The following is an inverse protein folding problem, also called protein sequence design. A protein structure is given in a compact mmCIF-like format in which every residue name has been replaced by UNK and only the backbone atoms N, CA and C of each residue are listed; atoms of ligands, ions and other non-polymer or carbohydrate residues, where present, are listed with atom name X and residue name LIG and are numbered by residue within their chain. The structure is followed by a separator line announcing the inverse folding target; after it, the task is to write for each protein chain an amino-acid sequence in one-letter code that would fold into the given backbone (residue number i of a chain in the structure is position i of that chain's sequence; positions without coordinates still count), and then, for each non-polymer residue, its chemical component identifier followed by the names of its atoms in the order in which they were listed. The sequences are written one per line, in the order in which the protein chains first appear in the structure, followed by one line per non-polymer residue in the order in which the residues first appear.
data_IF_907805698169
#
_entry.id   IF_907805698169
#
_cell.length_a   1.000
_cell.length_b   1.000
_cell.length_c   1.000
_cell.angle_alpha   90.00
_cell.angle_beta   90.00
_cell.angle_gamma   90.00
#
_symmetry.space_group_name_H-M   'P 1'
#
loop_
_entity.id
_entity.type
_entity.pdbx_description
1 polymer ?
#
# COMPACT_ATOMS: atom_id res chain seq x y z
N UNK A 1 -23.85 10.39 0.61
CA UNK A 1 -23.95 9.47 -0.48
C UNK A 1 -23.13 8.79 -0.66
N UNK A 2 -23.04 7.36 -0.91
CA UNK A 2 -22.74 6.34 -1.30
C UNK A 2 -21.59 6.94 -2.24
N UNK A 3 -20.44 6.84 -2.25
CA UNK A 3 -19.56 6.35 -3.41
C UNK A 3 -18.97 4.58 -3.21
N UNK A 4 -20.28 4.12 -3.66
CA UNK A 4 -20.33 2.87 -3.79
C UNK A 4 -19.38 2.66 -4.96
N UNK A 5 -18.38 2.89 -5.54
CA UNK A 5 -17.67 2.33 -6.38
C UNK A 5 -17.97 1.75 -7.90
N UNK A 6 -17.85 3.00 -8.33
CA UNK A 6 -18.21 2.92 -9.96
C UNK A 6 -17.59 2.00 -10.69
N UNK A 7 -15.75 1.49 -9.88
CA UNK A 7 -15.13 0.75 -10.28
C UNK A 7 -16.02 -0.68 -10.25
N UNK A 8 -16.41 -0.94 -9.19
CA UNK A 8 -16.38 -2.39 -9.74
C UNK A 8 -18.27 -2.79 -9.92
N UNK A 9 -19.16 -1.63 -10.52
CA UNK A 9 -20.87 -1.85 -10.66
C UNK A 9 -20.40 -1.33 -12.39
N UNK A 10 -19.59 -0.86 -12.67
CA UNK A 10 -19.76 -0.38 -13.79
C UNK A 10 -18.20 -1.25 -14.97
N UNK A 11 -18.52 -1.68 -16.25
CA UNK A 11 -17.42 -2.23 -16.86
C UNK A 11 -15.93 -0.94 -16.71
N UNK A 12 -16.10 -0.59 -15.93
CA UNK A 12 -14.52 0.38 -15.53
C UNK A 12 -13.31 -0.54 -16.62
N UNK A 13 -12.71 0.20 -17.81
CA UNK A 13 -12.02 -0.46 -19.08
C UNK A 13 -10.70 0.02 -18.23
N UNK A 14 -9.43 -0.15 -18.39
CA UNK A 14 -8.05 0.41 -18.44
C UNK A 14 -7.99 1.83 -18.75
N UNK A 15 -8.65 2.13 -19.95
CA UNK A 15 -8.84 3.43 -20.38
C UNK A 15 -9.92 4.28 -19.70
N UNK A 16 -10.60 3.60 -18.71
CA UNK A 16 -11.36 4.78 -17.80
C UNK A 16 -10.76 4.91 -16.59
N UNK A 17 -9.71 4.26 -16.19
CA UNK A 17 -8.82 4.52 -15.19
C UNK A 17 -7.78 5.13 -15.52
N UNK A 18 -7.34 5.37 -16.65
CA UNK A 18 -6.20 6.32 -17.11
C UNK A 18 -6.74 7.78 -17.22
N UNK A 19 -8.26 7.75 -17.63
CA UNK A 19 -8.61 9.25 -17.54
C UNK A 19 -8.90 9.54 -16.07
N UNK A 20 -9.47 8.92 -15.02
CA UNK A 20 -9.35 8.91 -14.06
C UNK A 20 -8.46 9.66 -12.94
N UNK A 21 -6.90 8.69 -13.34
CA UNK A 21 -5.92 9.36 -13.02
C UNK A 21 -5.14 10.65 -13.19
N UNK A 22 -5.74 10.39 -14.68
CA UNK A 22 -5.14 12.08 -15.30
C UNK A 22 -5.69 12.79 -15.41
N UNK A 23 -7.26 13.18 -15.00
CA UNK A 23 -8.09 14.13 -15.37
C UNK A 23 -8.65 14.91 -13.79
N UNK A 24 -9.66 13.47 -13.38
CA UNK A 24 -9.67 13.30 -11.78
C UNK A 24 -8.99 13.88 -10.63
N UNK A 25 -8.04 12.44 -10.69
CA UNK A 25 -7.72 12.66 -9.02
C UNK A 25 -6.33 13.68 -9.33
N UNK A 26 -6.30 14.48 -7.89
CA UNK A 26 -5.05 15.36 -8.08
C UNK A 26 -3.62 15.31 -8.17
N UNK A 27 -2.79 15.75 -8.83
CA UNK A 27 -1.44 15.83 -9.34
C UNK A 27 -0.71 15.99 -7.91
N UNK A 28 -1.05 16.65 -6.75
CA UNK A 28 -0.70 17.19 -6.07
C UNK A 28 -1.45 16.67 -4.44
N UNK A 29 -0.64 15.40 -3.57
CA UNK A 29 -1.60 14.96 -2.30
C UNK A 29 -0.99 16.18 -1.47
N UNK A 30 -1.99 16.42 -0.45
CA UNK A 30 -1.39 17.53 1.15
C UNK A 30 -1.75 15.80 2.85
N UNK A 31 -1.24 16.16 3.66
CA UNK A 31 -1.44 15.64 4.64
C UNK A 31 -2.69 15.23 5.49
N UNK A 32 -3.90 15.99 4.64
CA UNK A 32 -5.55 16.22 4.74
C UNK A 32 -6.12 15.50 4.20
N UNK A 33 -5.28 14.89 2.84
CA UNK A 33 -6.49 14.20 1.42
C UNK A 33 -6.50 12.80 1.99
N UNK A 34 -6.47 11.87 2.76
CA UNK A 34 -6.47 10.56 3.08
C UNK A 34 -7.26 10.05 1.47
N UNK A 35 -8.68 10.58 1.84
CA UNK A 35 -9.72 9.53 1.18
C UNK A 35 -9.15 10.12 -0.44
N UNK A 36 -8.70 11.00 -1.39
CA UNK A 36 -8.66 11.19 -2.41
C UNK A 36 -7.35 10.53 -2.69
N UNK A 37 -6.51 10.38 -1.48
CA UNK A 37 -4.73 9.47 -1.61
C UNK A 37 -5.32 7.94 -1.82
N UNK A 38 -6.29 7.63 -0.95
CA UNK A 38 -7.16 5.95 -0.79
C UNK A 38 -7.66 5.80 -1.99
N UNK A 39 -8.27 6.67 -2.62
CA UNK A 39 -8.82 6.66 -4.06
C UNK A 39 -8.10 6.66 -5.32
N UNK A 40 -6.30 7.09 -5.05
CA UNK A 40 -5.59 7.43 -6.01
C UNK A 40 -5.17 5.71 -6.41
N UNK A 41 -4.68 5.44 -4.98
CA UNK A 41 -4.01 4.08 -5.57
C UNK A 41 -4.60 2.96 -5.84
N UNK A 42 -5.98 3.17 -5.26
CA UNK A 42 -6.84 2.01 -5.29
C UNK A 42 -7.17 2.12 -6.98
N UNK A 43 -6.74 3.41 -7.66
CA UNK A 43 -7.31 3.48 -9.01
C UNK A 43 -6.11 2.80 -9.84
N UNK A 44 -4.74 3.69 -9.14
CA UNK A 44 -3.69 2.85 -10.18
C UNK A 44 -3.63 1.47 -10.01
N UNK A 45 -3.61 1.03 -8.80
CA UNK A 45 -3.23 -0.51 -8.58
C UNK A 45 -4.71 -1.33 -9.63
N UNK A 46 -5.99 -0.95 -9.99
CA UNK A 46 -6.47 -1.48 -10.39
C UNK A 46 -6.29 -1.45 -12.09
N UNK A 47 -5.53 -0.36 -12.18
CA UNK A 47 -5.30 0.10 -13.76
C UNK A 47 -4.00 -0.67 -14.32
N UNK A 48 -2.83 -0.81 -13.25
CA UNK A 48 -1.71 -1.48 -13.31
C UNK A 48 -2.00 -2.83 -13.70
N UNK A 49 -2.60 -3.40 -12.73
CA UNK A 49 -3.31 -5.03 -13.13
C UNK A 49 -3.80 -5.31 -14.21
N UNK A 50 -4.58 -4.10 -14.95
CA UNK A 50 -5.38 -4.54 -16.21
C UNK A 50 -4.74 -3.61 -17.46
N UNK A 51 -3.82 -2.76 -17.52
CA UNK A 51 -3.21 -2.37 -18.38
C UNK A 51 -2.19 -3.39 -19.18
N UNK A 52 -2.16 -3.63 -20.07
CA UNK A 52 -0.70 -4.04 -20.81
C UNK A 52 0.37 -2.52 -20.25
N UNK A 53 1.33 -3.06 -19.71
CA UNK A 53 2.33 -2.51 -19.71
C UNK A 53 3.47 -2.22 -20.24
N UNK A 54 3.23 -3.53 -21.26
CA UNK A 54 4.29 -3.02 -22.79
C UNK A 54 3.67 -2.33 -23.43
N UNK A 55 2.70 -2.09 -23.35
CA UNK A 55 1.92 -1.01 -24.80
C UNK A 55 1.54 0.20 -24.11
N UNK A 56 1.35 0.20 -22.54
CA UNK A 56 1.39 1.68 -22.29
C UNK A 56 2.65 2.68 -22.49
N UNK A 57 2.40 3.91 -22.45
CA UNK A 57 3.41 4.70 -22.67
C UNK A 57 4.18 4.89 -21.48
N UNK A 58 5.78 4.49 -21.35
CA UNK A 58 6.61 4.64 -20.27
C UNK A 58 6.17 6.07 -19.62
N UNK A 59 6.19 7.02 -19.61
CA UNK A 59 5.86 8.29 -19.37
C UNK A 59 4.84 8.23 -18.52
N UNK A 60 3.79 8.14 -18.76
CA UNK A 60 2.17 7.54 -18.23
C UNK A 60 2.57 6.93 -17.03
N UNK A 61 3.55 5.41 -17.16
CA UNK A 61 3.72 4.04 -16.04
C UNK A 61 4.61 5.26 -15.14
N UNK A 62 5.56 5.82 -15.58
CA UNK A 62 6.68 6.35 -14.86
C UNK A 62 5.38 7.27 -13.55
N UNK A 63 5.11 9.02 -14.07
CA UNK A 63 3.98 9.45 -13.51
C UNK A 63 3.41 8.78 -12.68
N UNK A 64 2.45 7.51 -13.28
CA UNK A 64 1.63 6.70 -11.79
C UNK A 64 2.15 6.35 -10.83
N UNK A 65 3.67 5.78 -11.37
CA UNK A 65 4.47 4.94 -9.94
C UNK A 65 4.76 6.35 -9.17
N UNK A 66 5.30 7.60 -9.51
CA UNK A 66 6.11 8.80 -8.97
C UNK A 66 4.72 9.03 -7.74
N UNK A 67 3.42 9.13 -8.33
CA UNK A 67 2.51 9.63 -7.68
C UNK A 67 2.16 8.48 -6.97
N UNK A 68 2.18 7.94 -6.49
CA UNK A 68 1.96 6.45 -5.96
C UNK A 68 3.02 6.18 -4.90
N UNK A 69 4.57 6.64 -5.10
CA UNK A 69 5.46 6.84 -3.98
C UNK A 69 4.82 8.10 -3.14
N UNK A 70 4.69 8.66 -3.69
CA UNK A 70 4.09 10.24 -2.98
C UNK A 70 3.01 10.12 -2.12
N UNK A 71 2.15 8.96 -2.62
CA UNK A 71 0.12 8.34 -1.99
C UNK A 71 0.83 8.03 -0.36
N UNK A 72 1.53 6.83 -1.08
CA UNK A 72 2.09 6.16 0.06
C UNK A 72 3.09 6.67 0.95
N UNK A 73 3.76 7.34 1.04
CA UNK A 73 4.79 8.31 1.63
C UNK A 73 3.93 9.06 2.67
N UNK A 74 2.79 10.17 1.96
CA UNK A 74 1.91 10.57 2.97
C UNK A 74 0.54 9.58 3.75
N UNK A 75 0.62 8.54 4.07
CA UNK A 75 0.04 7.38 4.39
C UNK A 75 0.78 7.06 5.71
N UNK A 76 2.06 7.27 5.37
CA UNK A 76 3.23 6.96 5.92
C UNK A 76 4.00 7.78 7.43
N UNK A 77 2.82 9.29 7.45
CA UNK A 77 3.27 10.07 8.18
C UNK A 77 2.71 9.92 9.53
N UNK A 78 3.15 9.83 10.75
CA UNK A 78 3.17 9.19 12.22
C UNK A 78 1.35 10.70 12.63
N UNK A 79 1.83 11.85 12.09
CA UNK A 79 0.80 12.70 12.48
C UNK A 79 -0.83 12.32 12.15
N UNK A 80 -0.82 11.96 10.94
CA UNK A 80 -1.70 11.33 10.53
C UNK A 80 -2.53 10.42 11.70
N UNK A 81 -4.11 10.89 11.71
CA UNK A 81 -4.65 10.29 12.58
C UNK A 81 -4.70 8.78 12.60
N UNK A 82 -4.58 7.96 13.67
CA UNK A 82 -5.01 5.99 13.84
C UNK A 82 -6.30 6.28 13.07
N UNK A 83 -6.13 5.14 11.71
CA UNK A 83 -7.02 5.17 10.95
C UNK A 83 -8.50 4.63 12.13
N UNK A 84 -8.71 4.11 13.22
CA UNK A 84 -9.44 3.81 13.55
C UNK A 84 -10.12 5.04 14.63
N UNK A 85 -10.11 6.25 14.74
CA UNK A 85 -10.07 7.27 15.51
C UNK A 85 -12.06 7.82 15.00
N UNK A 86 -12.22 7.31 13.64
CA UNK A 86 -13.41 7.80 12.94
C UNK A 86 -14.78 7.06 13.35
N UNK A 87 -14.36 5.96 13.15
CA UNK A 87 -15.18 4.92 12.86
C UNK A 87 -15.91 3.73 14.20
N UNK A 88 -16.24 3.90 15.12
CA UNK A 88 -16.90 3.13 16.14
C UNK A 88 -17.97 2.21 15.50
N UNK A 89 -17.00 1.28 15.07
CA UNK A 89 -17.78 0.20 14.12
C UNK A 89 -18.00 -1.17 14.71
N UNK A 90 -18.40 -1.44 15.73
CA UNK A 90 -19.07 -2.77 15.87
C UNK A 90 -18.29 -3.98 14.75
N UNK A 91 -17.59 -5.16 15.50
CA UNK A 91 -17.00 -6.42 14.94
C UNK A 91 -18.91 -7.27 14.58
N UNK A 92 -19.16 -7.63 13.66
CA UNK A 92 -20.78 -7.88 14.11
C UNK A 92 -21.62 -7.80 12.97
N UNK A 93 -21.46 -8.72 11.64
CA UNK A 93 -22.72 -9.44 10.97
C UNK A 93 -22.76 -8.46 9.87
N UNK A 94 -22.79 -9.17 8.36
CA UNK A 94 -23.13 -8.31 7.26
C UNK A 94 -21.62 -7.31 6.64
N UNK A 95 -20.68 -8.46 5.93
CA UNK A 95 -20.05 -8.15 4.92
C UNK A 95 -20.84 -6.83 3.89
N UNK A 96 -20.57 -5.59 3.82
CA UNK A 96 -20.66 -4.58 3.06
C UNK A 96 -19.59 -3.84 3.48
N UNK A 97 -18.03 -4.20 3.11
CA UNK A 97 -17.32 -3.32 3.51
C UNK A 97 -17.10 -2.83 2.06
N UNK A 98 -17.29 -1.39 2.48
CA UNK A 98 -17.09 -0.39 1.31
C UNK A 98 -16.04 0.66 1.14
N UNK A 99 -14.88 -0.14 2.18
CA UNK A 99 -14.02 0.63 1.85
C UNK A 99 -12.23 -0.65 0.92
N UNK A 100 -12.17 0.01 -0.04
CA UNK A 100 -11.85 -1.43 -0.84
C UNK A 100 -10.28 -1.62 0.11
N UNK A 101 -10.70 -2.79 0.64
CA UNK A 101 -9.20 -3.59 1.65
C UNK A 101 -7.81 -3.39 1.16
N UNK A 102 -7.08 -2.52 1.16
CA UNK A 102 -5.52 -2.09 1.31
C UNK A 102 -4.98 -3.70 0.92
N UNK A 103 -4.83 -4.24 1.31
CA UNK A 103 -4.42 -6.06 1.34
C UNK A 103 -4.78 -5.99 -0.35
N UNK A 104 -6.00 -5.82 -1.23
CA UNK A 104 -6.31 -5.89 -2.39
C UNK A 104 -5.08 -4.87 -3.46
N UNK A 105 -4.90 -4.26 -2.66
CA UNK A 105 -4.28 -2.89 -3.70
C UNK A 105 -3.25 -3.64 -3.67
N UNK A 106 -2.12 -4.04 -2.97
CA UNK A 106 -0.88 -4.53 -2.00
C UNK A 106 -1.17 -6.43 -3.03
N UNK A 107 -2.00 -6.92 -2.96
CA UNK A 107 -1.90 -7.87 -3.91
C UNK A 107 -1.77 -8.02 -5.08
N UNK A 108 -2.44 -6.47 -6.13
CA UNK A 108 -2.50 -6.57 -7.37
C UNK A 108 -1.18 -6.01 -7.70
N UNK A 109 -0.32 -5.46 -7.09
CA UNK A 109 1.24 -5.08 -7.24
C UNK A 109 1.91 -5.91 -7.00
N UNK A 110 1.62 -7.27 -5.87
CA UNK A 110 2.07 -7.98 -5.85
C UNK A 110 2.13 -9.27 -7.40
N UNK A 111 0.71 -9.49 -7.57
CA UNK A 111 0.96 -9.99 -9.17
C UNK A 111 1.53 -9.31 -10.14
N UNK A 112 1.74 -8.61 -9.97
CA UNK A 112 2.73 -7.25 -11.30
C UNK A 112 3.95 -7.50 -11.30
N UNK A 113 4.83 -7.97 -10.03
CA UNK A 113 5.83 -7.66 -9.18
C UNK A 113 6.92 -7.95 -9.91
N UNK A 114 7.12 -8.61 -11.26
CA UNK A 114 8.02 -8.87 -12.07
C UNK A 114 8.31 -8.31 -13.39
N UNK A 115 6.92 -7.64 -14.12
CA UNK A 115 7.20 -6.47 -14.78
C UNK A 115 7.22 -5.04 -14.65
N UNK A 116 6.90 -4.93 -12.98
CA UNK A 116 7.17 -3.60 -12.75
C UNK A 116 9.14 -3.52 -12.03
N UNK A 117 9.25 -4.51 -11.87
CA UNK A 117 10.88 -5.02 -11.42
C UNK A 117 11.82 -4.64 -12.48
N UNK A 118 11.49 -5.48 -13.57
CA UNK A 118 12.19 -5.28 -14.95
C UNK A 118 12.17 -4.28 -15.55
N UNK A 119 11.01 -3.31 -15.03
CA UNK A 119 10.90 -2.09 -16.01
C UNK A 119 11.61 -1.15 -14.96
N UNK A 120 10.46 -0.77 -14.26
CA UNK A 120 10.69 0.44 -12.81
C UNK A 120 11.00 -0.16 -12.06
N UNK A 121 12.11 -1.48 -11.47
CA UNK A 121 12.59 -1.59 -10.04
C UNK A 121 12.83 -0.53 -9.26
N UNK A 122 13.42 0.21 -9.55
CA UNK A 122 13.89 1.42 -8.52
C UNK A 122 12.51 2.23 -8.17
N UNK A 123 11.81 2.89 -8.82
CA UNK A 123 10.50 3.24 -8.20
C UNK A 123 9.55 2.23 -7.77
N UNK A 124 9.34 0.92 -8.12
CA UNK A 124 8.33 -0.16 -7.55
C UNK A 124 9.25 -0.79 -5.67
N UNK A 125 10.38 -0.42 -6.08
CA UNK A 125 11.14 -0.91 -4.60
C UNK A 125 10.72 0.54 -3.52
N UNK A 126 10.42 1.70 -4.63
CA UNK A 126 10.36 3.07 -2.92
C UNK A 126 8.99 2.68 -3.00
N UNK A 127 8.06 2.34 -3.71
CA UNK A 127 6.79 2.54 -3.31
C UNK A 127 6.30 1.23 -2.39
N UNK A 128 6.85 -0.11 -2.48
CA UNK A 128 7.05 -1.23 -1.55
C UNK A 128 7.44 -0.69 -0.02
N UNK A 129 8.99 -0.04 0.31
CA UNK A 129 9.07 0.61 1.17
C UNK A 129 8.17 1.78 1.78
N UNK A 130 7.44 2.50 0.96
CA UNK A 130 6.15 3.49 1.33
C UNK A 130 5.07 2.55 2.07
N UNK A 131 4.63 1.30 1.87
CA UNK A 131 4.01 0.79 1.57
C UNK A 131 3.66 0.36 2.84
N UNK A 132 5.39 -0.38 3.22
CA UNK A 132 6.24 -0.68 4.52
C UNK A 132 5.87 -0.53 5.94
N UNK A 133 6.00 0.88 5.55
CA UNK A 133 6.11 2.16 6.77
C UNK A 133 4.41 2.25 6.98
N UNK A 134 3.71 2.40 6.14
CA UNK A 134 2.37 2.50 6.17
C UNK A 134 1.93 1.35 6.94
N UNK A 135 1.77 0.76 6.62
CA UNK A 135 1.69 -1.13 7.18
C UNK A 135 2.84 -0.67 8.86
N UNK A 136 3.66 -0.76 9.40
CA UNK A 136 4.40 -0.55 10.34
C UNK A 136 3.76 0.21 11.44
N UNK A 137 3.01 1.45 10.87
CA UNK A 137 2.75 2.68 11.97
C UNK A 137 1.00 1.86 11.54
N UNK A 138 0.30 1.19 11.02
CA UNK A 138 -1.07 0.74 11.26
C UNK A 138 -2.17 1.39 10.72
N UNK A 139 -1.33 2.11 9.43
CA UNK A 139 -2.25 2.56 8.04
C UNK A 139 -3.10 1.97 7.35
N UNK A 140 -2.59 0.96 7.24
CA UNK A 140 -3.30 0.11 6.38
C UNK A 140 -4.77 -0.94 6.77
N UNK A 141 -5.46 -0.76 5.98
CA UNK A 141 -6.90 -1.18 6.92
C UNK A 141 -6.98 -2.64 5.70
N UNK A 142 -7.78 -3.82 6.15
CA UNK A 142 -8.16 -4.91 5.79
C UNK A 142 -7.46 -6.26 6.42
N UNK A 143 -7.39 -7.36 6.12
CA UNK A 143 -6.75 -8.73 6.56
C UNK A 143 -5.13 -8.71 6.44
N UNK A 144 -4.86 -7.99 7.40
CA UNK A 144 -3.43 -7.53 8.08
C UNK A 144 -2.49 -8.54 7.73
N UNK A 145 -2.56 -10.04 7.96
CA UNK A 145 -1.78 -11.20 7.61
C UNK A 145 -1.69 -11.57 6.04
N UNK A 146 -2.52 -11.43 5.54
CA UNK A 146 -2.54 -11.28 3.72
C UNK A 146 -1.87 -9.86 3.45
N UNK A 147 -1.76 -8.47 4.19
CA UNK A 147 -0.87 -7.72 3.75
C UNK A 147 0.26 -7.64 3.37
N UNK A 148 0.22 -8.16 4.96
CA UNK A 148 1.89 -9.12 5.78
C UNK A 148 2.52 -9.63 4.90
N UNK A 149 1.60 -10.73 4.18
CA UNK A 149 2.26 -11.87 3.23
C UNK A 149 2.74 -11.42 2.17
N UNK A 150 1.73 -10.53 1.52
CA UNK A 150 2.07 -9.67 -0.13
C UNK A 150 3.12 -8.44 -0.33
N UNK A 151 3.58 -8.13 1.14
CA UNK A 151 4.57 -7.14 1.08
C UNK A 151 5.63 -7.88 1.78
N UNK A 152 5.74 -8.75 2.13
CA UNK A 152 7.33 -9.73 2.66
C UNK A 152 7.24 -10.41 0.95
N UNK A 153 6.73 -10.68 0.34
CA UNK A 153 6.83 -11.51 -1.10
C UNK A 153 7.37 -10.39 -1.96
N UNK A 154 6.74 -9.82 -2.13
CA UNK A 154 6.91 -8.05 -2.90
C UNK A 154 8.44 -7.59 -2.34
N UNK A 155 9.23 -7.36 -1.31
CA UNK A 155 10.20 -7.23 -0.78
C UNK A 155 11.10 -8.35 -0.71
N UNK A 156 10.94 -8.99 -0.50
CA UNK A 156 11.53 -10.25 -0.63
C UNK A 156 12.29 -10.27 -2.17
N UNK A 157 11.17 -10.31 -3.29
CA UNK A 157 11.18 -10.98 -4.37
C UNK A 157 11.95 -9.40 -5.08
N UNK A 158 11.59 -8.42 -5.27
CA UNK A 158 12.12 -7.10 -5.37
C UNK A 158 14.36 -7.17 -5.26
N UNK A 159 14.39 -7.64 -3.97
CA UNK A 159 15.62 -7.42 -3.52
C UNK A 159 16.63 -8.46 -3.91
N UNK A 160 15.63 -9.93 -3.89
CA UNK A 160 16.76 -11.18 -3.87
C UNK A 160 16.62 -11.62 -5.58
N UNK A 161 15.84 -11.31 -6.23
CA UNK A 161 15.97 -12.14 -7.87
C UNK A 161 16.25 -10.52 -8.31
N UNK A 162 16.02 -9.15 -8.07
CA UNK A 162 15.86 -8.35 -9.72
C UNK A 162 17.00 -7.44 -9.08
N UNK A 163 17.94 -7.52 -8.06
CA UNK A 163 18.97 -6.08 -7.47
C UNK A 163 19.27 -6.39 -6.06
N UNK A 164 20.36 -6.43 -6.09
CA UNK A 164 21.35 -6.45 -4.82
C UNK A 164 21.65 -4.69 -4.08
N UNK A 165 20.67 -4.22 -4.77
CA UNK A 165 20.79 -2.82 -4.30
C UNK A 165 19.42 -1.72 -3.94
N UNK A 166 19.31 -0.88 -3.33
CA UNK A 166 18.07 -0.18 -2.71
C UNK A 166 18.27 1.18 -2.98
N UNK A 167 17.39 2.13 -3.23
CA UNK A 167 17.69 3.27 -3.01
C UNK A 167 17.22 3.58 -1.22
N UNK A 168 17.24 3.09 -0.65
CA UNK A 168 17.22 2.85 0.71
C UNK A 168 18.63 2.87 1.54
N UNK A 169 19.11 3.60 1.99
CA UNK A 169 20.39 3.48 2.69
C UNK A 169 20.42 2.46 3.67
N UNK A 170 21.04 1.58 3.60
CA UNK A 170 21.23 0.48 4.56
C UNK A 170 19.94 -0.48 4.81
N UNK A 171 19.22 -0.46 3.62
CA UNK A 171 17.87 -0.85 3.28
C UNK A 171 18.34 -2.77 4.02
N UNK A 172 17.56 -3.18 4.78
CA UNK A 172 17.73 -4.31 5.74
C UNK A 172 17.19 -5.57 5.01
N UNK A 173 16.30 -4.94 3.75
CA UNK A 173 15.80 -6.37 2.71
C UNK A 173 16.70 -7.19 1.35
N UNK A 174 17.80 -6.53 1.63
CA UNK A 174 19.25 -6.99 0.94
C UNK A 174 19.75 -7.78 1.31
N UNK A 175 20.09 -9.15 1.19
CA UNK A 175 20.13 -10.32 1.63
C UNK A 175 19.53 -10.83 2.87
N UNK A 176 18.05 -10.03 2.91
CA UNK A 176 16.90 -10.94 4.24
C UNK A 176 16.69 -12.17 2.61
N UNK A 177 16.61 -13.20 3.11
CA UNK A 177 16.54 -14.89 2.68
C UNK A 177 15.91 -15.52 3.76
N UNK A 178 14.26 -15.73 4.03
CA UNK A 178 14.00 -16.71 5.03
C UNK A 178 12.83 -16.80 4.72
N UNK A 179 12.87 -18.29 4.94
CA UNK A 179 11.55 -19.19 4.42
C UNK A 179 10.61 -18.52 5.48
N UNK A 180 9.12 -19.36 4.79
CA UNK A 180 7.44 -19.45 5.23
C UNK A 180 7.64 -20.65 6.28
N UNK A 181 8.82 -21.04 6.40
CA UNK A 181 9.09 -22.47 7.80
C UNK A 181 10.15 -21.65 8.97
N UNK A 182 11.01 -20.58 8.70
CA UNK A 182 11.17 -19.90 9.49
C UNK A 182 10.72 -18.91 10.02
N UNK A 183 9.82 -18.60 9.09
CA UNK A 183 8.99 -17.32 9.58
C UNK A 183 7.38 -17.09 9.74
N UNK A 184 7.09 -18.61 9.68
CA UNK A 184 5.75 -18.69 9.57
C UNK A 184 4.98 -18.64 8.36
N UNK A 185 3.82 -19.46 7.92
CA UNK A 185 2.84 -18.98 6.48
C UNK A 185 2.68 -17.65 6.01
N UNK A 186 2.35 -17.00 7.66
CA UNK A 186 2.34 -15.22 7.21
C UNK A 186 3.16 -14.63 7.33
N UNK A 187 4.47 -15.04 7.52
CA UNK A 187 5.74 -14.31 8.15
C UNK A 187 5.62 -13.65 9.23
N UNK A 188 4.69 -13.89 10.37
CA UNK A 188 4.22 -13.50 11.47
C UNK A 188 5.36 -13.01 12.59
N UNK A 189 6.22 -13.84 12.10
CA UNK A 189 8.07 -13.71 13.08
C UNK A 189 8.72 -12.66 12.23
N UNK A 190 8.33 -12.29 11.07
CA UNK A 190 9.34 -11.11 10.85
C UNK A 190 9.28 -10.26 10.85
N UNK A 191 10.52 -9.68 11.73
CA UNK A 191 11.32 -8.61 12.67
C UNK A 191 10.65 -7.43 11.51
N UNK A 192 11.24 -7.19 10.35
CA UNK A 192 11.29 -6.76 8.81
C UNK A 192 9.97 -6.35 8.46
N UNK A 193 8.68 -6.85 9.42
CA UNK A 193 7.38 -6.28 9.03
C UNK A 193 6.67 -6.70 10.76
N UNK A 194 7.37 -6.12 11.60
CA UNK A 194 6.66 -6.25 13.40
C UNK A 194 6.00 -4.85 13.37
N UNK A 195 4.89 -4.49 13.33
CA UNK A 195 4.54 -3.22 13.68
C UNK A 195 5.32 -2.37 14.97
N UNK A 196 5.21 -1.02 14.40
CA UNK A 196 5.49 -0.41 15.69
C UNK A 196 5.09 -0.37 16.84
N UNK A 197 5.12 -0.62 18.30
CA UNK A 197 4.63 -0.97 19.30
C UNK A 197 4.60 0.73 19.74
N UNK A 198 2.94 1.28 19.60
CA UNK A 198 2.66 2.61 19.83
C UNK A 198 2.85 2.62 21.40
N UNK A 199 3.83 3.42 21.82
CA UNK A 199 4.23 4.05 23.26
C UNK A 199 3.21 4.28 24.07
N UNK A 200 2.57 3.20 24.93
CA UNK A 200 1.37 3.59 25.38
C UNK A 200 1.00 4.80 26.20
N UNK A 201 0.43 5.97 25.19
CA UNK A 201 -0.16 7.46 25.25
C UNK A 201 -0.04 7.48 26.87
N UNK A 202 0.51 8.14 27.63
CA UNK A 202 0.80 8.36 29.39
C UNK A 202 -0.74 9.12 29.30
N UNK A 203 -1.59 7.97 29.36
CA UNK A 203 -2.91 8.40 29.57
C UNK A 203 -3.50 7.93 30.92
N UNK A 204 -2.77 7.91 32.30
CA UNK A 204 -3.33 8.25 33.62
C UNK A 204 -2.27 9.49 34.22
N UNK A 205 -1.74 10.41 34.15
CA UNK A 205 -1.41 11.85 34.65
C UNK A 205 -2.42 12.63 35.00
N UNK A 206 -3.53 12.24 35.90
CA UNK A 206 -4.28 13.37 36.51
C UNK A 206 -5.71 13.25 36.96
N UNK A 207 -5.57 12.25 38.07
CA UNK A 207 -6.47 12.20 39.05
C UNK A 207 -5.91 12.24 40.31
N UNK A 208 -5.42 13.72 40.76
CA UNK A 208 -5.11 13.54 42.24
C UNK A 208 -5.99 15.28 42.61
N UNK A 209 -7.46 14.60 43.22
CA UNK A 209 -7.96 15.90 44.13
C UNK A 209 -8.69 15.08 44.82
#
# INVERSE_FOLDING_TARGET
MCVSSVLEQGRTTPADCELLLANYIPSEFTHADQEPVEMFIATATVWLYRCDMRAASREILVDVLERMVRAADILSVESAAPADTAAGISQGGNRVEVRAGHEQWIQQLYFKDATLMEQYGALFRRLLHALEKAYKLDKLRGYQDGIRYHLHHALETSHNEYGSTCEVDGCPWIGHVKSSDDEGYWYDKCDLLSKSIRPASAADAHTEE
#
